data_IF_739496109820
#
_entry.id   IF_739496109820
#
_cell.length_a   1.000
_cell.length_b   1.000
_cell.length_c   1.000
_cell.angle_alpha   90.00
_cell.angle_beta   90.00
_cell.angle_gamma   90.00
#
_symmetry.space_group_name_H-M   'P 1'
#
loop_
_entity.id
_entity.type
_entity.pdbx_description
1 polymer ?
#
# COMPACT_ATOMS: atom_id res chain seq x y z
N UNK A 1 76.64 34.67 30.93
CA UNK A 1 75.91 35.74 29.88
C UNK A 1 75.03 34.38 29.15
N UNK A 2 73.99 33.72 28.81
CA UNK A 2 73.66 32.59 27.99
C UNK A 2 72.08 32.94 28.20
N UNK A 3 71.44 33.41 27.29
CA UNK A 3 69.56 33.08 27.63
C UNK A 3 69.00 32.09 26.42
N UNK A 4 69.44 30.55 26.90
CA UNK A 4 68.10 29.70 26.18
C UNK A 4 66.83 30.25 25.91
N UNK A 5 66.27 30.63 24.66
CA UNK A 5 64.61 30.80 24.34
C UNK A 5 64.22 29.30 23.89
N UNK A 6 63.90 29.25 25.15
CA UNK A 6 62.55 27.94 24.55
C UNK A 6 61.28 28.16 23.77
N UNK A 7 61.24 27.83 22.57
CA UNK A 7 59.56 27.67 21.94
C UNK A 7 58.85 26.39 22.03
N UNK A 8 57.63 26.86 22.68
CA UNK A 8 56.93 26.14 22.98
C UNK A 8 55.78 25.78 21.73
N UNK A 9 56.09 24.72 20.97
CA UNK A 9 55.29 23.99 19.91
C UNK A 9 53.95 23.64 20.21
N UNK A 10 52.92 24.46 20.49
CA UNK A 10 51.50 23.95 20.48
C UNK A 10 50.84 23.50 19.72
N UNK A 11 51.08 22.04 19.67
CA UNK A 11 50.62 20.98 18.83
C UNK A 11 48.81 20.99 18.95
N UNK A 12 47.68 22.34 18.62
CA UNK A 12 46.36 22.19 18.89
C UNK A 12 45.97 20.67 18.41
N UNK A 13 45.21 19.70 19.13
CA UNK A 13 44.65 18.18 18.68
C UNK A 13 42.97 18.59 17.94
N UNK A 14 42.65 18.93 16.92
CA UNK A 14 41.91 19.63 16.27
C UNK A 14 40.52 17.86 16.72
N UNK A 15 39.88 17.92 17.16
CA UNK A 15 38.47 16.87 17.47
C UNK A 15 37.95 17.00 16.77
N UNK A 16 37.68 16.64 15.53
CA UNK A 16 36.72 16.49 14.79
C UNK A 16 35.37 15.80 14.88
N UNK A 17 34.49 17.03 15.14
CA UNK A 17 32.92 16.78 15.43
C UNK A 17 32.74 15.59 14.02
N UNK A 18 32.65 14.15 14.31
CA UNK A 18 31.67 13.29 13.53
C UNK A 18 30.43 14.02 13.10
N UNK A 19 30.31 14.90 12.11
CA UNK A 19 28.53 15.25 12.00
C UNK A 19 27.82 13.90 11.68
N UNK A 20 26.97 13.35 12.81
CA UNK A 20 25.64 12.24 12.76
C UNK A 20 25.04 13.52 11.49
N UNK A 21 24.70 12.73 10.50
CA UNK A 21 23.56 12.85 9.33
C UNK A 21 22.59 13.18 10.23
N UNK A 22 22.03 13.94 10.12
CA UNK A 22 20.19 13.94 10.79
C UNK A 22 19.19 13.21 10.39
N UNK A 23 19.09 12.56 11.74
CA UNK A 23 18.17 11.29 11.46
C UNK A 23 17.14 12.18 11.17
N UNK A 24 16.09 11.46 9.80
CA UNK A 24 14.73 11.50 10.07
C UNK A 24 13.83 11.58 10.37
N UNK A 25 13.08 12.89 10.93
CA UNK A 25 11.95 12.77 12.41
C UNK A 25 10.70 11.49 11.29
N UNK A 26 10.39 10.56 12.88
CA UNK A 26 9.04 10.20 12.77
C UNK A 26 7.98 11.07 12.23
N UNK A 27 7.10 10.31 12.28
CA UNK A 27 5.60 10.79 11.10
C UNK A 27 4.38 9.91 11.84
N UNK A 28 3.86 10.73 12.07
CA UNK A 28 1.92 10.52 12.74
C UNK A 28 1.51 9.45 11.49
N UNK A 29 1.26 8.47 11.80
CA UNK A 29 1.18 7.38 11.18
C UNK A 29 0.03 7.39 9.76
N UNK A 30 -1.15 8.29 10.07
CA UNK A 30 -2.23 8.65 9.56
C UNK A 30 -3.20 7.83 9.01
N UNK A 31 -2.98 6.23 9.72
CA UNK A 31 -3.30 5.27 8.76
C UNK A 31 -2.49 4.58 7.38
N UNK A 32 -1.11 4.94 7.10
CA UNK A 32 -0.44 4.57 6.46
C UNK A 32 0.38 3.07 6.83
N UNK A 33 0.84 2.85 5.87
CA UNK A 33 1.99 1.99 6.83
C UNK A 33 3.40 2.71 6.98
N UNK A 34 3.86 2.62 8.05
CA UNK A 34 5.41 3.27 8.25
C UNK A 34 6.09 2.29 8.15
N UNK A 35 7.44 2.48 7.52
CA UNK A 35 8.88 1.99 7.21
C UNK A 35 9.43 1.91 8.95
N UNK A 36 10.57 1.35 9.13
CA UNK A 36 11.40 0.81 10.17
C UNK A 36 11.93 2.59 11.02
N UNK A 37 11.62 3.70 10.31
CA UNK A 37 12.45 4.95 11.07
C UNK A 37 10.91 5.62 11.32
N UNK A 38 9.45 4.88 11.21
CA UNK A 38 8.05 5.50 11.32
C UNK A 38 7.51 6.54 10.51
N UNK A 39 8.62 6.70 9.37
CA UNK A 39 7.91 7.61 7.99
C UNK A 39 6.51 6.65 7.40
N UNK A 40 5.79 7.68 6.99
CA UNK A 40 4.99 7.21 6.14
C UNK A 40 5.42 6.71 4.55
N UNK A 41 4.85 5.09 3.99
CA UNK A 41 5.34 4.74 2.92
C UNK A 41 3.90 5.39 1.73
N UNK A 42 4.46 5.81 0.37
CA UNK A 42 3.48 6.11 -0.53
C UNK A 42 4.31 6.55 -1.97
N UNK A 43 3.25 6.54 -2.52
CA UNK A 43 3.59 6.88 -4.32
C UNK A 43 4.12 8.26 -4.53
N UNK A 44 5.83 8.42 -4.67
CA UNK A 44 5.96 9.83 -4.71
C UNK A 44 5.85 10.28 -6.05
N UNK A 45 5.39 9.34 -7.32
CA UNK A 45 5.59 9.99 -8.82
C UNK A 45 4.20 9.36 -9.14
N UNK A 46 2.99 10.24 -9.48
CA UNK A 46 1.68 9.68 -9.90
C UNK A 46 1.66 10.59 -11.12
N UNK A 47 0.86 10.42 -12.01
CA UNK A 47 0.22 8.74 -11.75
C UNK A 47 0.57 7.69 -12.08
N UNK A 48 -0.32 6.72 -11.72
CA UNK A 48 0.31 5.27 -11.86
C UNK A 48 -0.21 4.57 -12.75
N UNK A 49 0.68 3.63 -13.35
CA UNK A 49 0.34 2.64 -14.39
C UNK A 49 -0.41 1.19 -13.42
N UNK A 50 -1.58 0.80 -13.48
CA UNK A 50 -2.38 -0.22 -13.23
C UNK A 50 -1.91 -1.39 -14.27
N UNK A 51 -1.26 -2.26 -14.03
CA UNK A 51 -1.57 -3.88 -14.76
C UNK A 51 -2.55 -5.06 -14.19
N UNK A 52 -3.25 -5.13 -14.92
CA UNK A 52 -3.98 -6.86 -14.73
C UNK A 52 -3.37 -7.77 -15.21
N UNK A 53 -3.80 -9.12 -14.48
CA UNK A 53 -2.95 -9.96 -14.89
C UNK A 53 -4.02 -10.68 -16.48
N UNK A 54 -3.71 -11.25 -17.63
CA UNK A 54 -4.81 -11.58 -18.74
C UNK A 54 -5.36 -12.95 -18.07
N UNK A 55 -5.17 -13.47 -16.91
CA UNK A 55 -6.03 -14.00 -16.17
C UNK A 55 -6.81 -13.95 -15.22
N UNK A 56 -7.13 -12.58 -14.80
CA UNK A 56 -8.07 -11.92 -14.30
C UNK A 56 -9.61 -11.72 -15.10
N UNK A 57 -10.77 -12.23 -14.72
CA UNK A 57 -11.68 -12.18 -16.16
C UNK A 57 -11.71 -10.68 -16.37
N UNK A 58 -12.17 -10.63 -17.09
CA UNK A 58 -12.03 -9.62 -17.95
C UNK A 58 -13.38 -8.75 -17.81
N UNK A 59 -14.61 -9.39 -17.06
CA UNK A 59 -15.55 -8.34 -16.62
C UNK A 59 -15.37 -8.08 -15.29
N UNK A 60 -14.40 -7.89 -14.04
CA UNK A 60 -13.95 -7.36 -13.55
C UNK A 60 -13.28 -5.83 -13.38
N UNK A 61 -12.70 -5.60 -14.50
CA UNK A 61 -12.04 -4.60 -15.06
C UNK A 61 -12.75 -3.34 -14.38
N UNK A 62 -13.63 -3.63 -14.91
CA UNK A 62 -14.89 -2.15 -14.69
C UNK A 62 -14.41 -2.69 -13.18
N UNK A 63 -14.33 -3.15 -11.79
CA UNK A 63 -14.65 -2.94 -10.58
C UNK A 63 -13.41 -2.42 -10.36
N UNK A 64 -12.14 -2.70 -10.88
CA UNK A 64 -11.05 -2.35 -10.88
C UNK A 64 -10.94 -0.65 -11.00
N UNK A 65 -10.98 -0.30 -11.97
CA UNK A 65 -11.27 1.45 -12.72
C UNK A 65 -12.57 2.06 -11.65
N UNK A 66 -13.33 1.59 -11.04
CA UNK A 66 -14.67 1.98 -10.27
C UNK A 66 -13.96 2.39 -8.90
N UNK A 67 -13.14 1.20 -8.71
CA UNK A 67 -11.93 1.34 -6.95
C UNK A 67 -10.89 2.60 -7.33
N UNK A 68 -10.05 2.21 -8.47
CA UNK A 68 -9.08 3.86 -8.63
C UNK A 68 -9.82 5.01 -8.57
N UNK A 69 -11.25 5.17 -9.21
CA UNK A 69 -12.08 6.31 -9.50
C UNK A 69 -12.58 6.67 -7.88
N UNK A 70 -13.09 5.92 -7.42
CA UNK A 70 -13.67 6.31 -5.98
C UNK A 70 -12.78 6.89 -5.07
N UNK A 71 -11.11 6.37 -4.88
CA UNK A 71 -9.63 6.96 -4.25
C UNK A 71 -9.95 8.70 -5.01
N UNK A 72 -9.31 8.50 -6.21
CA UNK A 72 -9.33 10.04 -6.85
C UNK A 72 -10.09 11.22 -6.55
N UNK A 73 -11.92 10.29 -6.56
CA UNK A 73 -12.36 11.06 -5.79
C UNK A 73 -12.68 11.79 -4.43
N UNK A 74 -12.73 11.21 -3.69
CA UNK A 74 -12.44 11.54 -2.28
C UNK A 74 -11.09 12.43 -2.33
N UNK A 75 -10.16 12.56 -3.37
CA UNK A 75 -8.67 13.30 -3.33
C UNK A 75 -9.30 14.43 -3.90
N UNK A 76 -11.02 14.69 -4.29
CA UNK A 76 -10.89 16.34 -4.99
C UNK A 76 -10.91 16.04 -6.56
N UNK A 77 -10.57 14.73 -7.31
CA UNK A 77 -10.50 14.19 -8.45
C UNK A 77 -8.74 14.68 -8.68
N UNK A 78 -7.66 14.94 -7.97
CA UNK A 78 -6.55 14.43 -8.09
C UNK A 78 -5.88 12.95 -8.70
N UNK A 79 -5.63 12.98 -9.71
CA UNK A 79 -4.81 11.92 -10.90
C UNK A 79 -3.78 11.01 -10.06
N UNK A 80 -4.46 9.99 -9.09
CA UNK A 80 -3.44 8.99 -8.80
C UNK A 80 -3.16 7.66 -9.69
N UNK A 81 -3.97 7.45 -10.57
CA UNK A 81 -3.75 6.78 -11.48
C UNK A 81 -3.74 6.67 -13.23
N UNK A 82 -3.32 6.26 -14.07
CA UNK A 82 -3.53 6.53 -15.66
C UNK A 82 -4.70 5.82 -15.56
N UNK A 83 -5.77 6.59 -16.42
CA UNK A 83 -6.61 5.82 -16.22
C UNK A 83 -7.06 4.44 -17.50
N UNK A 84 -6.46 3.85 -18.46
CA UNK A 84 -6.40 3.15 -18.87
C UNK A 84 -5.65 1.61 -18.50
N UNK A 85 -6.16 0.56 -17.95
CA UNK A 85 -5.67 -0.75 -17.62
C UNK A 85 -4.85 -1.21 -18.79
N UNK A 86 -3.61 -2.03 -18.05
CA UNK A 86 -2.41 -2.22 -18.84
C UNK A 86 -2.47 -3.88 -18.76
N UNK A 87 -2.94 -4.60 -20.10
CA UNK A 87 -3.27 -5.94 -19.41
C UNK A 87 -1.61 -6.55 -19.89
N UNK A 88 -1.14 -7.24 -19.10
CA UNK A 88 0.05 -7.92 -18.68
C UNK A 88 -0.04 -9.16 -18.50
N UNK A 89 1.04 -9.94 -18.96
CA UNK A 89 1.35 -11.07 -18.42
C UNK A 89 1.88 -11.43 -16.85
N UNK A 90 1.88 -12.63 -16.34
CA UNK A 90 2.76 -12.83 -14.59
C UNK A 90 3.94 -12.40 -14.81
N UNK A 91 4.71 -12.48 -16.22
CA UNK A 91 6.37 -12.43 -16.35
C UNK A 91 6.45 -10.67 -16.20
N UNK A 92 5.25 -10.08 -16.46
CA UNK A 92 5.37 -8.82 -16.91
C UNK A 92 5.07 -7.62 -15.58
N UNK A 93 4.80 -8.31 -14.30
CA UNK A 93 4.51 -7.99 -13.21
C UNK A 93 5.33 -6.40 -12.60
N UNK A 94 6.67 -6.98 -12.70
CA UNK A 94 7.58 -5.81 -12.72
C UNK A 94 7.70 -4.45 -13.76
N UNK A 95 6.67 -4.19 -14.71
CA UNK A 95 7.07 -3.25 -15.80
C UNK A 95 5.74 -2.82 -15.68
N UNK A 96 5.10 -2.16 -14.25
CA UNK A 96 4.06 -1.26 -13.89
C UNK A 96 4.14 -1.20 -12.56
N UNK A 97 3.09 -0.30 -12.14
CA UNK A 97 2.95 0.11 -10.43
C UNK A 97 2.71 -0.44 -9.54
N UNK A 98 1.56 -1.03 -10.08
CA UNK A 98 0.35 -1.83 -9.25
C UNK A 98 0.12 -3.06 -10.34
N UNK A 99 -0.28 -4.32 -10.22
CA UNK A 99 -0.01 -5.24 -10.86
C UNK A 99 -1.77 -6.26 -10.08
N UNK A 100 -2.63 -6.79 -10.70
CA UNK A 100 -3.81 -7.40 -9.97
C UNK A 100 -3.47 -8.78 -10.88
N UNK A 101 -3.62 -10.01 -9.92
CA UNK A 101 -3.16 -11.18 -10.05
C UNK A 101 -4.57 -12.37 -9.77
N UNK A 102 -4.81 -13.09 -10.23
CA UNK A 102 -5.96 -14.05 -10.03
C UNK A 102 -5.03 -15.45 -9.51
N UNK A 103 -5.09 -16.00 -8.18
CA UNK A 103 -4.60 -17.02 -7.68
C UNK A 103 -5.67 -18.19 -7.52
N UNK A 104 -5.48 -19.05 -8.48
CA UNK A 104 -5.90 -20.09 -8.62
C UNK A 104 -5.33 -21.49 -7.82
N UNK A 105 -4.34 -21.02 -6.84
CA UNK A 105 -3.33 -21.69 -6.02
C UNK A 105 -2.88 -21.14 -4.98
N UNK A 106 -3.47 -20.56 -4.03
CA UNK A 106 -3.32 -19.56 -2.73
C UNK A 106 -2.67 -20.28 -1.61
N UNK A 107 -1.00 -19.52 -1.91
CA UNK A 107 -0.75 -19.81 -0.51
C UNK A 107 -0.70 -19.01 0.67
N UNK A 108 -1.46 -19.75 1.61
CA UNK A 108 -2.22 -18.99 2.94
C UNK A 108 -1.12 -18.37 3.47
N UNK A 109 -0.82 -17.13 3.85
CA UNK A 109 0.05 -16.65 4.85
C UNK A 109 -0.09 -17.74 6.47
N UNK A 110 1.08 -18.15 6.89
CA UNK A 110 1.28 -18.60 8.10
C UNK A 110 0.91 -18.12 9.35
N UNK A 111 0.37 -16.56 9.23
CA UNK A 111 -0.51 -16.06 9.85
C UNK A 111 -1.74 -16.13 10.06
N UNK A 112 -2.33 -16.89 9.33
CA UNK A 112 -3.94 -17.63 9.45
C UNK A 112 -5.06 -16.38 9.14
N UNK A 113 -4.32 -15.51 7.98
CA UNK A 113 -5.55 -14.18 7.85
C UNK A 113 -5.30 -13.36 8.81
N UNK A 114 -5.48 -12.10 8.30
CA UNK A 114 -5.31 -10.52 9.58
C UNK A 114 -6.41 -10.78 9.93
N UNK A 115 -7.49 -12.40 10.60
CA UNK A 115 -8.97 -12.23 10.59
C UNK A 115 -8.95 -13.12 12.26
N UNK A 116 -7.71 -13.24 12.26
CA UNK A 116 -7.85 -14.20 13.90
C UNK A 116 -8.70 -15.62 14.08
N UNK A 117 -9.89 -15.52 13.31
CA UNK A 117 -11.08 -16.10 13.08
C UNK A 117 -10.69 -17.68 12.01
N UNK A 118 -10.70 -18.49 12.73
CA UNK A 118 -10.33 -20.13 12.46
C UNK A 118 -11.72 -20.43 11.60
N UNK A 119 -10.76 -20.75 10.04
CA UNK A 119 -11.76 -20.94 8.55
C UNK A 119 -12.31 -19.87 7.98
N UNK A 120 -11.98 -18.11 8.48
CA UNK A 120 -11.72 -17.49 7.71
C UNK A 120 -10.65 -17.16 6.26
N UNK A 121 -11.44 -17.43 4.97
CA UNK A 121 -10.37 -17.61 4.05
C UNK A 121 -9.78 -15.75 3.45
N UNK A 122 -8.42 -15.88 3.66
CA UNK A 122 -8.53 -14.62 2.88
C UNK A 122 -9.00 -14.48 1.85
N UNK A 123 -9.44 -13.58 1.36
CA UNK A 123 -10.16 -13.10 0.09
C UNK A 123 -9.18 -12.45 -0.92
N UNK A 124 -8.12 -11.48 -0.11
CA UNK A 124 -7.15 -11.11 -1.33
C UNK A 124 -5.92 -10.67 -0.19
N UNK A 125 -4.84 -10.48 -0.99
CA UNK A 125 -3.66 -9.49 -0.04
C UNK A 125 -2.99 -8.74 -1.17
N UNK A 126 -2.07 -7.89 -0.93
CA UNK A 126 -1.49 -6.66 -1.29
C UNK A 126 -0.22 -7.11 -0.66
N UNK A 127 0.75 -6.68 -1.55
CA UNK A 127 2.22 -6.78 -1.75
C UNK A 127 2.78 -5.51 -1.86
N UNK A 128 2.85 -4.93 -0.72
CA UNK A 128 3.71 -3.34 -1.31
C UNK A 128 5.60 -3.55 -1.52
N UNK A 129 5.93 -3.07 -1.72
CA UNK A 129 7.67 -3.27 -2.09
C UNK A 129 8.17 -0.94 -2.19
N UNK A 130 8.94 -1.35 -1.39
CA UNK A 130 9.92 0.28 -0.70
C UNK A 130 10.51 0.32 -0.99
N UNK A 131 11.52 1.53 -1.46
CA UNK A 131 12.61 2.05 -0.80
C UNK A 131 12.68 3.70 -0.09
N UNK A 132 13.01 3.34 1.25
CA UNK A 132 12.80 4.57 2.33
C UNK A 132 11.31 4.40 2.71
N UNK A 133 11.02 5.62 2.05
CA UNK A 133 9.79 6.21 2.46
C UNK A 133 8.73 6.19 1.26
N UNK A 134 9.20 5.79 -0.35
CA UNK A 134 8.70 5.58 -1.61
C UNK A 134 8.49 4.38 -1.94
N UNK A 135 7.10 3.96 -2.40
CA UNK A 135 6.78 3.09 -3.09
C UNK A 135 7.36 2.93 -4.55
N UNK A 136 7.79 1.76 -4.86
CA UNK A 136 8.02 1.54 -6.30
C UNK A 136 7.06 0.20 -6.70
N UNK A 137 6.89 -0.38 -6.07
CA UNK A 137 5.72 -1.68 -6.79
C UNK A 137 4.74 -1.89 -5.49
N UNK A 138 3.63 -2.19 -5.93
CA UNK A 138 2.28 -3.17 -5.55
C UNK A 138 1.63 -4.39 -6.14
N UNK A 139 1.45 -5.34 -5.31
CA UNK A 139 0.77 -6.24 -6.37
C UNK A 139 -0.16 -6.77 -5.73
N UNK A 140 -1.44 -6.87 -5.83
CA UNK A 140 -2.86 -7.36 -5.56
C UNK A 140 -3.03 -8.78 -6.33
N UNK A 141 -3.24 -9.46 -5.03
CA UNK A 141 -3.62 -10.63 -5.57
C UNK A 141 -5.04 -11.44 -4.85
N UNK A 142 -6.10 -11.41 -5.85
CA UNK A 142 -7.49 -12.40 -5.57
C UNK A 142 -7.09 -13.75 -5.02
N UNK A 143 -7.82 -14.16 -4.24
CA UNK A 143 -8.14 -15.94 -3.94
C UNK A 143 -9.14 -16.41 -4.39
N UNK A 144 -8.75 -16.95 -5.37
CA UNK A 144 -9.85 -17.08 -6.63
C UNK A 144 -9.60 -18.72 -6.03
N UNK A 145 -8.68 -19.50 -5.74
CA UNK A 145 -8.67 -20.45 -5.26
C UNK A 145 -10.20 -20.99 -4.04
N UNK A 146 -9.80 -20.43 -3.10
CA UNK A 146 -10.88 -20.40 -2.07
C UNK A 146 -11.88 -19.30 -1.72
N UNK A 147 -12.31 -18.50 -2.72
CA UNK A 147 -13.66 -17.53 -2.66
C UNK A 147 -13.80 -17.15 -4.04
N UNK A 148 -15.60 -17.36 -3.47
CA UNK A 148 -16.52 -17.24 -5.12
C UNK A 148 -16.47 -15.61 -5.07
N UNK A 149 -15.89 -14.47 -6.07
CA UNK A 149 -16.52 -13.42 -6.43
C UNK A 149 -17.60 -12.97 -7.48
N UNK A 150 -18.63 -11.96 -6.98
CA UNK A 150 -19.27 -11.37 -7.73
C UNK A 150 -18.99 -9.78 -7.94
N UNK A 151 -19.71 -9.03 -8.69
CA UNK A 151 -19.92 -7.40 -8.99
C UNK A 151 -21.25 -7.42 -8.09
N UNK A 152 -21.12 -6.92 -7.06
CA UNK A 152 -22.52 -6.12 -6.27
C UNK A 152 -22.16 -7.67 -4.66
N UNK A 153 -23.29 -7.55 -4.11
CA UNK A 153 -23.87 -8.41 -3.18
C UNK A 153 -24.31 -9.68 -3.72
N UNK A 154 -23.95 -10.85 -3.32
CA UNK A 154 -24.72 -12.05 -4.09
C UNK A 154 -24.29 -12.88 -2.73
N UNK A 155 -25.33 -13.86 -2.68
CA UNK A 155 -25.18 -14.97 -1.75
C UNK A 155 -24.37 -16.06 -1.85
N UNK A 156 -23.31 -16.03 -0.60
CA UNK A 156 -21.98 -16.65 -0.75
C UNK A 156 -20.82 -16.16 -1.24
N UNK A 157 -20.82 -15.55 -2.27
CA UNK A 157 -19.58 -14.58 -3.08
C UNK A 157 -19.05 -13.37 -2.00
N UNK A 158 -18.21 -13.29 -2.35
CA UNK A 158 -17.52 -11.63 -1.79
C UNK A 158 -17.65 -10.46 -3.09
N UNK A 159 -17.57 -9.74 -2.73
CA UNK A 159 -18.33 -8.21 -3.66
C UNK A 159 -16.65 -8.45 -4.29
N UNK A 160 -16.36 -8.21 -5.36
CA UNK A 160 -14.99 -7.95 -5.62
C UNK A 160 -14.50 -6.67 -5.84
N UNK A 161 -15.86 -5.59 -5.53
CA UNK A 161 -15.38 -4.01 -6.21
C UNK A 161 -14.89 -3.98 -4.51
N UNK A 162 -15.61 -4.40 -3.68
CA UNK A 162 -15.23 -3.91 -2.19
C UNK A 162 -13.99 -4.29 -1.85
N UNK A 163 -13.62 -5.90 -2.06
CA UNK A 163 -12.04 -6.34 -1.92
C UNK A 163 -11.14 -5.25 -2.79
N UNK A 164 -11.78 -4.66 -4.25
CA UNK A 164 -10.66 -4.38 -4.88
C UNK A 164 -10.19 -2.99 -4.29
N UNK A 165 -11.28 -2.11 -3.73
CA UNK A 165 -11.06 -0.70 -3.37
C UNK A 165 -9.87 -1.29 -2.00
N UNK A 166 -10.38 -1.59 -1.10
CA UNK A 166 -9.66 -2.28 -0.19
C UNK A 166 -8.57 -2.25 -0.23
N UNK A 167 -8.22 -3.60 -0.82
CA UNK A 167 -6.37 -3.99 -1.41
C UNK A 167 -5.84 -2.31 -2.19
N UNK A 168 -6.03 -1.89 -3.17
CA UNK A 168 -6.20 -1.03 -4.05
C UNK A 168 -5.57 -0.09 -2.51
N UNK A 169 -6.53 0.43 -1.44
CA UNK A 169 -6.00 1.07 -0.67
C UNK A 169 -4.92 0.63 -0.04
N UNK A 170 -4.65 -0.55 0.42
CA UNK A 170 -3.00 -1.23 0.51
C UNK A 170 -2.21 -0.62 0.12
N UNK A 171 -2.12 -0.75 -1.80
CA UNK A 171 -1.47 -0.56 -3.06
C UNK A 171 -1.11 0.84 -2.92
N UNK A 172 -1.79 1.69 -1.98
CA UNK A 172 -1.47 3.19 -2.34
C UNK A 172 -0.98 3.53 -0.64
N UNK A 173 -0.85 2.64 -0.02
CA UNK A 173 -0.20 2.67 1.36
C UNK A 173 -0.91 2.90 2.34
N UNK A 174 -1.91 2.78 2.54
CA UNK A 174 -3.29 2.59 3.51
C UNK A 174 -3.17 1.28 4.51
N UNK A 175 -3.21 1.72 5.52
CA UNK A 175 -2.73 0.38 6.14
C UNK A 175 -4.32 0.08 6.78
N UNK A 176 -4.51 -1.40 7.22
CA UNK A 176 -6.03 -1.33 8.03
C UNK A 176 -5.96 -0.14 9.18
N UNK A 177 -7.95 -0.02 8.57
CA UNK A 177 -8.57 0.79 10.40
C UNK A 177 -9.29 -0.14 10.75
N UNK A 178 -9.52 0.03 12.09
CA UNK A 178 -10.05 -1.13 13.01
C UNK A 178 -11.91 -0.64 13.04
N UNK A 179 -12.37 0.29 12.48
CA UNK A 179 -13.64 0.60 12.58
C UNK A 179 -14.55 0.04 11.89
N UNK A 180 -15.42 -1.18 11.95
CA UNK A 180 -16.10 -1.85 11.09
C UNK A 180 -16.77 -1.41 9.37
N UNK A 181 -16.73 -0.39 9.48
CA UNK A 181 -17.51 0.61 8.08
C UNK A 181 -16.71 1.20 7.50
N UNK A 182 -15.34 1.11 7.94
CA UNK A 182 -13.93 1.54 7.23
C UNK A 182 -13.88 0.75 5.95
N UNK A 183 -13.88 1.08 4.61
CA UNK A 183 -13.30 0.47 3.47
C UNK A 183 -11.95 -0.24 4.05
N UNK A 184 -11.17 -0.10 4.34
CA UNK A 184 -9.80 -0.27 5.34
C UNK A 184 -9.79 -1.11 6.31
N UNK A 185 -11.02 -1.98 6.87
CA UNK A 185 -11.56 -2.62 7.70
C UNK A 185 -10.95 -4.40 7.33
N UNK A 186 -10.58 -4.69 7.61
CA UNK A 186 -9.65 -6.41 7.69
C UNK A 186 -10.54 -7.53 7.03
N UNK A 187 -12.00 -7.10 7.19
CA UNK A 187 -12.79 -8.50 7.22
C UNK A 187 -14.36 -7.92 6.23
N UNK A 188 -13.88 -8.40 5.10
CA UNK A 188 -15.89 -8.25 4.65
C UNK A 188 -16.67 -9.54 4.62
N UNK A 189 -17.68 -9.62 5.19
CA UNK A 189 -18.86 -10.14 4.70
C UNK A 189 -19.34 -10.83 3.62
N UNK A 190 -19.57 -12.12 2.76
CA UNK A 190 -19.85 -12.44 1.99
C UNK A 190 -21.27 -11.53 1.83
N UNK A 191 -21.45 -11.44 0.73
CA UNK A 191 -23.24 -10.19 0.38
C UNK A 191 -23.50 -9.32 0.78
N UNK A 192 -22.28 -8.19 0.85
CA UNK A 192 -21.70 -6.80 1.65
C UNK A 192 -21.10 -6.29 0.40
N UNK A 193 -21.65 -5.44 -0.27
CA UNK A 193 -20.74 -3.74 -0.53
C UNK A 193 -20.32 -3.04 0.58
N UNK A 194 -19.22 -2.97 0.29
CA UNK A 194 -18.06 -1.59 0.89
C UNK A 194 -17.69 -0.74 0.10
N UNK A 195 -18.42 -0.05 -0.73
CA UNK A 195 -17.74 1.03 -1.95
C UNK A 195 -17.39 2.30 -1.45
N UNK A 196 -18.06 2.77 -0.16
CA UNK A 196 -18.06 4.50 0.33
C UNK A 196 -16.98 4.31 1.47
N UNK A 197 -16.00 5.19 0.99
CA UNK A 197 -14.90 5.63 1.81
C UNK A 197 -15.54 6.36 3.40
N UNK A 198 -15.44 5.94 4.51
CA UNK A 198 -15.38 6.84 5.66
C UNK A 198 -15.08 7.64 5.73
N UNK A 199 -15.23 8.56 6.72
CA UNK A 199 -14.31 9.78 6.90
C UNK A 199 -13.12 9.62 7.49
N UNK A 200 -12.75 8.82 8.27
CA UNK A 200 -11.43 8.56 8.68
C UNK A 200 -10.61 7.92 7.26
N UNK A 201 -11.09 6.71 6.77
CA UNK A 201 -10.52 6.26 5.12
C UNK A 201 -9.66 7.74 4.57
N UNK A 202 -10.93 9.01 4.50
CA UNK A 202 -11.05 10.18 3.43
C UNK A 202 -9.78 10.74 4.13
N UNK A 203 -9.98 11.40 5.66
CA UNK A 203 -8.79 12.24 5.82
C UNK A 203 -6.96 11.22 6.29
N UNK A 204 -7.39 10.06 6.16
CA UNK A 204 -6.56 9.32 6.12
C UNK A 204 -5.41 9.36 4.72
N UNK A 205 -6.15 9.08 3.86
CA UNK A 205 -5.91 9.52 2.72
C UNK A 205 -5.03 10.68 2.08
N UNK A 206 -6.14 11.89 2.29
CA UNK A 206 -5.50 13.26 2.68
C UNK A 206 -4.80 13.67 3.48
N UNK A 207 -4.20 12.91 4.50
CA UNK A 207 -3.25 13.43 4.68
C UNK A 207 -2.00 13.32 4.26
N UNK A 208 -1.48 12.34 3.83
CA UNK A 208 -0.51 12.04 2.63
C UNK A 208 -0.53 12.33 0.86
N UNK A 209 -1.80 11.63 0.25
CA UNK A 209 -1.77 12.20 -0.74
C UNK A 209 -2.48 13.88 -1.40
#
# INVERSE_FOLDING_TARGET
MGRFVLLYLFIGLVMGLAACAPQLEPEESCNFVRNSMERRVSWSDTPLVVGVEDTVPTYFHDEIKKAMHTWETVLGGKKLFKPELKTIHRSEVNTVNISFLWETSWAATPSGGASGIPGAKEQAKTSISFQSDNIYRAIVFYNAQDNEFSAGAHYGATDIASVTLHELGHAIGLDHIQQEDSVMYPKLKTNTVRMEPTETDINSLQCEY
#
